data_IF_414387862363
#
_entry.id   IF_414387862363
#
_cell.length_a   1.000
_cell.length_b   1.000
_cell.length_c   1.000
_cell.angle_alpha   90.00
_cell.angle_beta   90.00
_cell.angle_gamma   90.00
#
_symmetry.space_group_name_H-M   'P 1'
#
loop_
_entity.id
_entity.type
_entity.pdbx_description
1 polymer ?
#
# COMPACT_ATOMS: atom_id res chain seq x y z
N UNK A 1 9.44 17.00 39.05
CA UNK A 1 11.15 15.91 37.89
C UNK A 1 11.25 15.04 39.16
N UNK A 2 10.66 13.66 38.97
CA UNK A 2 11.57 12.73 40.47
C UNK A 2 12.91 12.28 39.98
N UNK A 3 13.54 12.91 40.42
CA UNK A 3 15.56 12.64 40.51
C UNK A 3 15.70 11.16 40.59
N UNK A 4 14.41 9.95 41.25
CA UNK A 4 15.14 8.61 41.55
C UNK A 4 15.39 8.21 40.48
N UNK A 5 14.63 7.93 39.27
CA UNK A 5 14.23 7.09 38.41
C UNK A 5 15.81 6.49 37.19
N UNK A 6 16.53 7.80 37.68
CA UNK A 6 17.98 7.75 36.60
C UNK A 6 18.93 6.61 37.19
N UNK A 7 18.92 6.38 38.00
CA UNK A 7 20.11 5.59 38.84
C UNK A 7 19.96 3.91 39.00
N UNK A 8 18.73 3.78 38.65
CA UNK A 8 18.34 2.21 38.80
C UNK A 8 19.46 1.55 37.39
N UNK A 9 20.31 0.19 38.10
CA UNK A 9 21.20 -0.74 36.87
C UNK A 9 20.40 -0.80 35.74
N UNK A 10 21.12 -1.19 34.68
CA UNK A 10 20.24 -1.81 33.77
C UNK A 10 20.02 -3.16 33.64
N UNK A 11 19.63 -4.27 33.28
CA UNK A 11 19.05 -5.54 33.84
C UNK A 11 19.23 -6.37 32.57
N UNK A 12 20.07 -7.57 32.14
CA UNK A 12 20.24 -7.76 30.87
C UNK A 12 18.73 -8.44 30.43
N UNK A 13 18.05 -8.71 31.07
CA UNK A 13 16.22 -8.58 30.52
C UNK A 13 15.74 -7.19 29.69
N UNK A 14 16.28 -5.73 30.64
CA UNK A 14 15.73 -4.36 29.69
C UNK A 14 16.76 -4.37 28.64
N UNK A 15 17.84 -5.33 29.05
CA UNK A 15 18.96 -4.16 27.55
C UNK A 15 18.15 -5.67 26.44
N UNK A 16 17.88 -6.74 26.38
CA UNK A 16 17.33 -7.64 25.68
C UNK A 16 16.26 -7.14 25.27
N UNK A 17 15.55 -6.56 25.70
CA UNK A 17 14.05 -5.82 24.99
C UNK A 17 14.29 -4.50 24.40
N UNK A 18 15.59 -3.83 25.08
CA UNK A 18 15.77 -2.91 24.46
C UNK A 18 16.09 -2.92 23.03
N UNK A 19 16.75 -4.10 22.67
CA UNK A 19 17.66 -4.09 21.39
C UNK A 19 16.60 -5.12 20.48
N UNK A 20 16.14 -6.03 21.21
CA UNK A 20 14.40 -5.98 20.20
C UNK A 20 13.59 -4.90 19.72
N UNK A 21 13.32 -4.12 20.50
CA UNK A 21 12.67 -2.23 20.17
C UNK A 21 13.17 -1.62 19.16
N UNK A 22 14.85 -1.59 19.69
CA UNK A 22 15.62 -0.62 18.73
C UNK A 22 14.92 -0.30 17.00
N UNK A 23 15.06 0.53 16.77
CA UNK A 23 14.45 1.02 15.54
C UNK A 23 13.53 0.50 15.11
N UNK A 24 12.83 -0.30 15.53
CA UNK A 24 11.71 -0.60 15.39
C UNK A 24 9.97 0.23 16.12
N UNK A 25 9.97 0.60 17.69
CA UNK A 25 9.52 1.12 18.58
C UNK A 25 9.96 2.88 18.78
N UNK A 26 8.78 3.61 18.25
CA UNK A 26 9.66 5.16 19.04
C UNK A 26 10.31 5.10 20.42
N UNK A 27 11.16 5.84 20.45
CA UNK A 27 12.11 6.30 21.60
C UNK A 27 11.29 6.00 22.91
N UNK A 28 10.11 7.22 22.69
CA UNK A 28 9.16 7.74 24.05
C UNK A 28 8.36 6.39 24.38
N UNK A 29 7.95 5.24 23.37
CA UNK A 29 7.42 4.32 23.90
C UNK A 29 8.43 3.13 24.44
N UNK A 30 9.55 2.90 24.18
CA UNK A 30 11.01 1.87 24.19
C UNK A 30 10.49 2.68 26.07
N UNK A 31 11.27 3.86 26.13
CA UNK A 31 10.98 4.38 27.60
C UNK A 31 10.00 3.97 28.30
N UNK A 32 8.41 4.04 28.07
CA UNK A 32 7.98 3.64 28.62
C UNK A 32 7.17 2.70 28.71
N UNK A 33 7.54 1.44 28.18
CA UNK A 33 7.85 0.28 28.40
C UNK A 33 8.29 -0.33 29.32
N UNK A 34 9.69 -0.01 29.49
CA UNK A 34 11.13 0.09 30.17
C UNK A 34 10.68 0.62 31.62
N UNK A 35 9.61 1.68 31.95
CA UNK A 35 9.53 2.26 32.71
C UNK A 35 11.03 3.40 32.91
N UNK A 36 11.41 3.76 32.13
CA UNK A 36 13.32 4.72 32.27
C UNK A 36 12.67 5.90 31.13
N UNK A 37 13.63 6.74 31.75
CA UNK A 37 13.84 8.01 31.28
C UNK A 37 13.87 7.88 29.88
N UNK A 38 13.32 8.64 28.75
CA UNK A 38 13.52 9.06 27.70
C UNK A 38 15.64 9.16 27.14
N UNK A 39 16.05 10.13 28.34
CA UNK A 39 17.73 10.21 28.16
C UNK A 39 18.28 8.77 28.61
N UNK A 40 17.79 8.36 29.53
CA UNK A 40 18.66 7.20 30.02
C UNK A 40 18.47 6.09 28.79
N UNK A 41 17.49 5.89 28.09
CA UNK A 41 17.07 4.83 26.91
C UNK A 41 18.43 5.08 26.04
N UNK A 42 18.21 6.84 26.03
CA UNK A 42 19.00 7.19 24.80
C UNK A 42 20.88 7.00 24.86
N UNK A 43 21.15 7.40 26.17
CA UNK A 43 22.37 6.63 26.65
C UNK A 43 22.32 5.08 27.13
N UNK A 44 21.52 4.59 26.91
CA UNK A 44 22.35 2.85 27.23
C UNK A 44 21.95 2.42 25.50
N UNK A 45 21.08 3.36 24.62
CA UNK A 45 21.27 2.46 23.33
C UNK A 45 22.62 3.01 22.70
N UNK A 46 22.99 3.80 23.04
CA UNK A 46 24.77 4.33 22.34
C UNK A 46 25.10 3.68 23.04
N UNK A 47 25.69 3.51 24.06
CA UNK A 47 26.40 2.43 24.68
C UNK A 47 26.38 1.17 23.98
N UNK A 48 25.07 0.44 23.64
CA UNK A 48 24.82 -0.70 22.98
C UNK A 48 25.14 -0.86 21.60
N UNK A 49 25.44 0.49 21.05
CA UNK A 49 25.42 0.87 19.49
C UNK A 49 24.33 0.32 18.69
N UNK A 50 22.83 0.73 19.31
CA UNK A 50 21.77 0.19 19.05
C UNK A 50 21.67 1.58 18.35
N UNK A 51 20.85 1.93 16.90
CA UNK A 51 19.91 2.74 16.33
C UNK A 51 18.53 2.89 17.04
N UNK A 52 18.05 4.18 17.41
CA UNK A 52 16.97 4.47 18.03
C UNK A 52 15.85 4.92 17.04
N UNK A 53 16.59 5.22 15.34
CA UNK A 53 15.79 5.77 14.59
C UNK A 53 14.87 4.90 14.04
N UNK A 54 13.36 5.19 13.96
CA UNK A 54 12.08 4.67 13.56
C UNK A 54 11.96 4.89 12.03
N UNK A 55 11.54 4.43 11.76
CA UNK A 55 10.47 4.56 10.06
C UNK A 55 9.31 5.01 10.48
N UNK A 56 8.84 6.10 9.96
CA UNK A 56 7.23 6.62 9.89
C UNK A 56 6.56 6.05 8.52
N UNK A 57 6.04 4.92 8.39
CA UNK A 57 5.76 4.28 7.17
C UNK A 57 4.60 5.61 6.68
N UNK A 58 4.26 5.68 5.46
CA UNK A 58 3.42 6.81 4.29
C UNK A 58 2.33 5.55 4.28
N UNK A 59 2.48 4.52 4.16
CA UNK A 59 1.34 4.15 3.90
C UNK A 59 1.03 3.10 4.75
N UNK A 60 0.49 3.58 6.00
CA UNK A 60 0.00 3.52 7.15
C UNK A 60 -1.13 2.89 7.64
N UNK A 61 -2.16 3.24 6.38
CA UNK A 61 -3.31 2.73 6.90
C UNK A 61 -3.98 1.53 5.92
N UNK A 62 -4.07 1.09 6.57
CA UNK A 62 -4.89 -0.62 6.39
C UNK A 62 -5.92 -0.56 5.24
N UNK A 63 -6.19 -0.62 4.15
CA UNK A 63 -7.60 -0.71 3.66
C UNK A 63 -8.60 -1.52 3.83
N UNK A 64 -9.76 -1.39 4.52
CA UNK A 64 -10.72 -2.97 4.48
C UNK A 64 -10.94 -3.45 3.76
N UNK A 65 -11.37 -2.93 2.71
CA UNK A 65 -11.79 -3.92 1.09
C UNK A 65 -10.48 -4.53 0.94
N UNK A 66 -9.50 -4.77 0.67
CA UNK A 66 -8.29 -5.24 -0.16
C UNK A 66 -7.35 -5.74 1.22
N UNK A 67 -7.32 -5.14 2.27
CA UNK A 67 -5.72 -5.66 3.47
C UNK A 67 -4.50 -5.19 3.23
N UNK A 68 -4.26 -4.15 2.14
CA UNK A 68 -3.30 -3.82 1.94
C UNK A 68 -2.74 -2.36 2.53
N UNK A 69 -1.74 -2.16 2.70
CA UNK A 69 -1.40 -0.79 3.53
C UNK A 69 -1.19 0.17 2.32
N UNK A 70 -1.99 1.55 2.43
CA UNK A 70 -1.58 2.64 1.48
C UNK A 70 -1.98 3.87 2.06
N UNK A 71 -1.12 4.47 1.33
CA UNK A 71 -0.84 6.07 1.25
C UNK A 71 -2.26 6.70 2.48
N UNK A 72 -3.48 6.46 1.39
CA UNK A 72 -4.75 7.17 1.49
C UNK A 72 -5.92 6.56 1.52
N UNK A 73 -6.91 6.68 2.16
CA UNK A 73 -8.57 6.00 1.43
C UNK A 73 -9.03 7.52 1.66
N UNK A 74 -9.72 6.59 0.06
CA UNK A 74 -11.16 7.68 -0.41
C UNK A 74 -12.24 7.81 0.21
N UNK A 75 -13.02 9.01 -0.18
CA UNK A 75 -14.09 8.98 1.02
C UNK A 75 -15.16 8.07 1.23
N UNK A 76 -14.95 7.02 -0.12
CA UNK A 76 -16.13 5.91 0.45
C UNK A 76 -15.06 4.68 1.29
N UNK A 77 -14.08 5.14 1.86
CA UNK A 77 -13.60 4.02 3.18
C UNK A 77 -12.50 3.39 2.46
N UNK A 78 -12.63 3.38 1.26
CA UNK A 78 -12.11 2.27 0.57
C UNK A 78 -10.38 3.03 -0.46
N UNK A 79 -9.36 2.45 -0.62
CA UNK A 79 -8.33 3.23 -1.19
C UNK A 79 -8.72 3.35 -2.93
N UNK A 80 -8.21 3.65 -3.03
CA UNK A 80 -8.31 4.22 -4.87
C UNK A 80 -8.17 3.06 -5.82
N UNK A 81 -7.06 1.79 -5.46
CA UNK A 81 -7.17 0.82 -6.41
C UNK A 81 -8.63 -0.37 -6.03
N UNK A 82 -9.44 0.36 -5.36
CA UNK A 82 -10.44 -0.36 -4.79
C UNK A 82 -11.76 0.06 -5.40
N UNK A 83 -11.66 1.89 -5.24
CA UNK A 83 -12.97 2.21 -5.95
C UNK A 83 -12.67 2.18 -7.94
N UNK A 84 -11.20 2.05 -7.96
CA UNK A 84 -11.30 1.91 -9.78
C UNK A 84 -11.66 0.27 -9.97
N UNK A 85 -11.81 -0.49 -9.16
CA UNK A 85 -12.14 -1.75 -9.40
C UNK A 85 -13.77 -1.89 -9.26
N UNK A 86 -14.09 -0.97 -8.43
CA UNK A 86 -15.54 -0.74 -8.45
C UNK A 86 -15.95 0.00 -9.99
N UNK A 87 -15.51 0.88 -10.75
CA UNK A 87 -15.55 1.71 -11.60
C UNK A 87 -15.54 0.65 -12.96
N UNK A 88 -14.17 -0.25 -13.00
CA UNK A 88 -14.59 -1.33 -13.87
C UNK A 88 -15.26 -2.38 -14.24
N UNK A 89 -16.01 -2.63 -12.84
CA UNK A 89 -16.95 -3.39 -12.82
C UNK A 89 -18.30 -2.91 -13.16
N UNK A 90 -18.68 -1.43 -13.07
CA UNK A 90 -19.14 -0.85 -13.71
C UNK A 90 -19.45 -0.80 -15.37
N UNK A 91 -18.47 -0.28 -15.51
CA UNK A 91 -18.04 -0.18 -17.59
C UNK A 91 -18.22 -1.77 -17.94
N UNK A 92 -18.08 -2.78 -17.46
CA UNK A 92 -17.74 -4.24 -17.56
C UNK A 92 -19.52 -4.29 -17.95
N UNK A 93 -20.32 -4.22 -17.06
CA UNK A 93 -21.92 -4.08 -16.95
C UNK A 93 -22.46 -3.35 -18.08
N UNK A 94 -22.29 -2.29 -18.03
CA UNK A 94 -22.18 -1.46 -19.18
C UNK A 94 -21.75 -1.70 -20.46
N UNK A 95 -20.79 -2.36 -20.60
CA UNK A 95 -20.00 -3.07 -21.37
C UNK A 95 -21.11 -4.16 -22.52
N UNK A 96 -21.19 -4.62 -21.15
CA UNK A 96 -22.05 -6.02 -21.70
C UNK A 96 -23.63 -5.98 -21.85
N UNK A 97 -24.38 -4.92 -21.68
CA UNK A 97 -25.55 -3.77 -21.60
C UNK A 97 -25.57 -3.75 -23.16
N UNK A 98 -24.33 -2.73 -23.47
CA UNK A 98 -24.01 -2.36 -24.91
C UNK A 98 -24.30 -3.71 -25.92
N UNK A 99 -23.20 -4.85 -25.59
CA UNK A 99 -23.44 -5.78 -26.49
C UNK A 99 -24.45 -6.51 -26.83
N UNK A 100 -25.09 -6.40 -25.84
CA UNK A 100 -26.58 -7.01 -26.07
C UNK A 100 -27.52 -6.16 -27.40
N UNK A 101 -27.56 -5.01 -27.42
CA UNK A 101 -28.19 -4.21 -28.51
C UNK A 101 -27.41 -4.04 -29.76
N UNK A 102 -26.06 -4.91 -29.85
CA UNK A 102 -25.45 -4.52 -31.33
C UNK A 102 -25.55 -6.12 -31.91
N UNK A 103 -26.09 -5.08 -33.29
CA UNK A 103 -26.05 -6.34 -34.18
C UNK A 103 -24.82 -7.47 -33.95
N UNK A 104 -25.47 -8.92 -34.57
CA UNK A 104 -24.30 -10.11 -34.87
C UNK A 104 -22.76 -9.73 -34.99
N UNK A 105 -22.98 -8.99 -36.28
CA UNK A 105 -21.78 -8.75 -37.02
C UNK A 105 -20.33 -7.65 -36.15
N UNK A 106 -21.09 -6.76 -35.46
CA UNK A 106 -20.66 -5.81 -34.71
C UNK A 106 -20.02 -6.77 -33.36
N UNK A 107 -20.86 -7.43 -32.67
CA UNK A 107 -20.65 -7.80 -31.58
C UNK A 107 -19.18 -8.94 -32.01
N UNK A 108 -19.67 -10.14 -32.89
CA UNK A 108 -18.35 -10.69 -32.95
C UNK A 108 -16.90 -9.65 -32.94
N UNK A 109 -16.87 -8.62 -33.43
CA UNK A 109 -15.50 -7.90 -34.13
C UNK A 109 -15.21 -7.48 -32.17
N UNK A 110 -16.28 -6.88 -31.41
CA UNK A 110 -15.96 -6.50 -30.05
C UNK A 110 -15.79 -7.47 -29.52
N UNK A 111 -16.16 -8.95 -29.35
CA UNK A 111 -15.44 -10.23 -28.54
C UNK A 111 -13.54 -10.19 -29.10
N UNK A 112 -13.43 -10.28 -30.54
CA UNK A 112 -12.05 -10.52 -30.97
C UNK A 112 -11.22 -9.36 -30.22
N UNK A 113 -11.90 -8.00 -30.22
CA UNK A 113 -10.57 -6.99 -29.83
C UNK A 113 -10.51 -7.02 -28.16
N UNK A 114 -10.58 -7.75 -27.34
CA UNK A 114 -10.72 -8.06 -26.06
C UNK A 114 -9.52 -8.62 -25.31
N UNK A 115 -9.14 -9.76 -26.01
CA UNK A 115 -7.92 -10.16 -25.78
C UNK A 115 -6.88 -9.44 -26.03
N UNK A 116 -6.87 -7.97 -26.76
CA UNK A 116 -5.64 -7.21 -27.11
C UNK A 116 -5.33 -6.48 -25.89
N UNK A 117 -6.74 -5.90 -24.75
CA UNK A 117 -6.59 -4.73 -24.23
C UNK A 117 -5.35 -4.93 -22.70
N UNK A 118 -4.84 -5.68 -22.68
CA UNK A 118 -3.84 -6.55 -21.93
C UNK A 118 -2.29 -6.02 -22.26
N UNK A 119 -2.21 -5.82 -23.19
CA UNK A 119 -0.32 -5.49 -24.07
C UNK A 119 -0.45 -4.12 -23.26
N UNK A 120 1.06 -3.72 -22.99
CA UNK A 120 1.79 -2.69 -22.18
C UNK A 120 1.13 -2.23 -20.81
N UNK A 121 0.80 -3.16 -19.68
CA UNK A 121 1.24 -2.96 -18.42
C UNK A 121 2.17 -3.02 -17.99
N UNK A 122 2.92 -1.63 -17.76
CA UNK A 122 4.01 -1.95 -16.66
C UNK A 122 4.31 -3.13 -15.66
N UNK A 123 5.58 -3.60 -15.66
CA UNK A 123 6.19 -4.61 -14.95
C UNK A 123 5.74 -4.20 -13.63
N UNK A 124 4.98 -5.41 -12.83
CA UNK A 124 4.82 -5.38 -11.26
C UNK A 124 6.38 -5.23 -10.18
N UNK A 125 6.43 -3.48 -9.35
CA UNK A 125 7.06 -3.62 -8.52
C UNK A 125 7.80 -5.22 -8.24
N UNK A 126 8.70 -5.16 -7.61
CA UNK A 126 9.51 -6.18 -7.28
C UNK A 126 9.58 -6.17 -5.88
N UNK A 127 9.41 -7.45 -5.10
CA UNK A 127 9.37 -7.50 -3.40
C UNK A 127 10.66 -7.04 -2.83
N UNK A 128 11.17 -6.18 -2.26
CA UNK A 128 12.87 -5.58 -1.75
C UNK A 128 12.89 -7.07 -0.74
N UNK A 129 14.43 -7.51 -1.27
CA UNK A 129 14.93 -8.29 -0.31
C UNK A 129 15.40 -7.38 1.11
N UNK A 130 14.82 -7.92 2.15
CA UNK A 130 15.14 -7.00 3.18
C UNK A 130 16.41 -7.79 4.00
N UNK A 131 16.70 -8.91 4.01
CA UNK A 131 18.25 -9.49 4.57
C UNK A 131 19.11 -8.86 4.89
N UNK A 132 19.75 -8.61 5.83
CA UNK A 132 20.65 -8.08 6.22
C UNK A 132 20.59 -6.27 6.39
N UNK A 133 19.59 -5.96 6.39
CA UNK A 133 19.10 -4.67 6.41
C UNK A 133 19.09 -4.10 8.33
N UNK A 134 19.26 -3.23 8.74
CA UNK A 134 18.68 -2.52 9.45
C UNK A 134 17.04 -2.56 10.17
N UNK A 135 16.44 -2.97 11.22
CA UNK A 135 15.46 -2.71 10.81
C UNK A 135 14.45 -1.07 10.35
N UNK A 136 15.41 -0.12 10.54
CA UNK A 136 14.79 0.95 9.69
C UNK A 136 14.93 1.10 8.33
N UNK A 137 15.68 0.22 7.89
CA UNK A 137 16.25 0.51 6.37
C UNK A 137 14.96 -0.61 5.82
N UNK A 138 14.87 -1.63 6.49
CA UNK A 138 14.00 -2.57 5.98
C UNK A 138 12.66 -2.46 6.22
N UNK A 139 12.29 -1.41 7.14
CA UNK A 139 10.76 -0.78 7.47
C UNK A 139 11.32 0.33 6.03
N UNK A 140 12.14 1.11 5.96
CA UNK A 140 12.24 2.44 5.09
C UNK A 140 10.89 1.40 3.33
N UNK A 141 12.17 0.32 3.31
CA UNK A 141 11.98 -0.46 1.83
C UNK A 141 11.16 -1.02 1.52
N UNK A 142 9.78 -2.00 2.35
CA UNK A 142 8.94 -2.16 2.64
C UNK A 142 7.79 -1.15 2.23
N UNK A 143 7.74 0.16 3.15
CA UNK A 143 6.85 1.16 2.93
C UNK A 143 7.29 1.51 1.34
N UNK A 144 8.20 2.16 1.01
CA UNK A 144 8.61 2.51 -0.35
C UNK A 144 8.22 1.63 -1.32
N UNK A 145 7.96 0.22 -1.65
CA UNK A 145 7.46 -1.01 -1.74
C UNK A 145 6.24 -0.43 -2.17
N UNK A 146 4.95 -0.47 -0.96
CA UNK A 146 4.11 -0.44 -0.68
C UNK A 146 3.65 0.91 -1.76
N UNK A 147 3.85 1.81 -1.35
CA UNK A 147 3.48 3.14 -2.01
C UNK A 147 3.92 2.62 -3.61
N UNK A 148 5.33 1.95 -4.30
CA UNK A 148 5.48 2.00 -5.68
C UNK A 148 4.17 1.16 -6.01
N UNK A 149 3.95 0.03 -5.55
CA UNK A 149 2.78 -0.89 -5.70
C UNK A 149 1.25 -0.18 -5.53
N UNK A 150 1.01 0.01 -4.70
CA UNK A 150 -0.23 1.04 -5.04
C UNK A 150 -0.08 2.03 -6.20
N UNK A 151 0.99 2.62 -6.45
CA UNK A 151 1.24 3.77 -7.67
C UNK A 151 0.73 3.18 -9.03
N UNK A 152 1.29 1.72 -8.89
CA UNK A 152 1.37 0.87 -10.22
C UNK A 152 -0.06 0.29 -9.85
N UNK A 153 -0.83 -0.08 -9.51
CA UNK A 153 -2.01 -0.59 -9.23
C UNK A 153 -3.01 0.39 -9.81
N UNK A 154 -2.56 1.50 -9.35
CA UNK A 154 -3.72 3.10 -9.81
C UNK A 154 -3.28 2.77 -11.19
N UNK A 155 -2.51 3.22 -11.60
CA UNK A 155 -2.21 3.81 -13.11
C UNK A 155 -2.10 2.16 -13.92
N UNK A 156 -2.16 0.83 -13.64
CA UNK A 156 -2.82 -0.22 -14.37
C UNK A 156 -4.28 -0.22 -14.21
N UNK A 157 -5.24 0.06 -13.52
CA UNK A 157 -6.00 -0.15 -13.26
C UNK A 157 -6.79 1.09 -14.41
N UNK A 158 -6.25 2.57 -14.12
CA UNK A 158 -6.72 3.55 -14.82
C UNK A 158 -6.90 3.56 -16.09
N UNK A 159 -5.56 2.43 -16.95
CA UNK A 159 -5.68 2.33 -18.10
C UNK A 159 -6.54 1.35 -18.52
N UNK A 160 -6.87 0.40 -17.80
CA UNK A 160 -8.05 -0.89 -18.05
C UNK A 160 -9.18 -0.19 -17.93
N UNK A 161 -9.66 0.98 -16.69
CA UNK A 161 -10.88 1.68 -17.11
C UNK A 161 -11.33 2.34 -18.19
N UNK A 162 -10.11 3.41 -18.45
CA UNK A 162 -9.90 4.12 -19.74
C UNK A 162 -10.33 3.18 -21.00
N UNK A 163 -9.55 2.02 -21.16
CA UNK A 163 -9.82 1.47 -22.56
C UNK A 163 -11.35 0.69 -22.39
N UNK A 164 -11.64 0.61 -21.51
CA UNK A 164 -13.26 -0.08 -21.01
C UNK A 164 -14.46 1.20 -21.32
N UNK A 165 -14.26 2.14 -20.99
CA UNK A 165 -14.99 2.86 -20.86
C UNK A 165 -15.34 3.51 -22.74
N UNK A 166 -13.58 3.85 -22.99
CA UNK A 166 -13.68 3.92 -25.02
C UNK A 166 -14.41 2.67 -25.55
N UNK A 167 -14.35 1.78 -25.54
CA UNK A 167 -15.22 0.72 -25.70
C UNK A 167 -16.60 0.85 -25.57
N UNK A 168 -17.13 1.09 -24.85
CA UNK A 168 -18.75 1.32 -24.16
C UNK A 168 -18.96 2.20 -25.37
N UNK A 169 -18.42 3.51 -25.03
CA UNK A 169 -18.70 4.71 -25.79
C UNK A 169 -18.80 3.98 -27.61
N UNK A 170 -17.19 3.71 -28.00
CA UNK A 170 -17.75 3.05 -29.63
C UNK A 170 -19.18 2.02 -29.88
N UNK A 171 -19.33 1.53 -28.78
CA UNK A 171 -20.32 0.28 -28.95
C UNK A 171 -21.93 1.39 -29.45
N UNK A 172 -22.21 2.11 -28.36
CA UNK A 172 -23.30 2.77 -28.46
C UNK A 172 -23.17 3.67 -29.46
N UNK A 173 -22.69 4.54 -30.27
CA UNK A 173 -22.18 4.82 -31.54
C UNK A 173 -22.67 4.07 -32.51
N UNK A 174 -22.74 2.32 -32.40
CA UNK A 174 -23.42 2.14 -33.48
C UNK A 174 -24.70 1.06 -33.15
N UNK A 175 -25.18 1.45 -31.66
CA UNK A 175 -26.58 0.85 -31.75
C UNK A 175 -27.08 2.21 -32.60
N UNK A 176 -27.92 1.36 -33.23
CA UNK A 176 -28.98 2.57 -33.85
C UNK A 176 -30.30 2.90 -32.85
N UNK A 177 -30.50 4.52 -32.91
CA UNK A 177 -31.51 5.32 -32.31
C UNK A 177 -32.71 4.43 -32.97
N UNK A 178 -33.35 3.82 -31.67
CA UNK A 178 -34.96 3.90 -31.46
C UNK A 178 -35.80 5.08 -31.41
#
# INVERSE_FOLDING_TARGET
MRRGESLRPWTVAEERRLREMAGRVPRREIAWRLRRSNESVRQKAKRMGLSLRCWEPRCAQTCPRCGMARERMGKSGACRPCELRDLIARADADASMAMAMLGHADRATYQRTEARTQSGVPPKPPEPDTRGMTPYQAAKARDEWACAMEAWDVRRLTRVLKAKRRRVERMRKKIPNQ
#
